data_IF_704537453042
#
_entry.id   IF_704537453042
#
_cell.length_a   1.000
_cell.length_b   1.000
_cell.length_c   1.000
_cell.angle_alpha   90.00
_cell.angle_beta   90.00
_cell.angle_gamma   90.00
#
_symmetry.space_group_name_H-M   'P 1'
#
loop_
_entity.id
_entity.type
_entity.pdbx_description
1 polymer ?
#
# COMPACT_ATOMS: atom_id res chain seq x y z
N UNK A 1 -15.33 -24.73 0.57
CA UNK A 1 -13.84 -24.93 0.88
C UNK A 1 -13.92 -25.08 2.21
N UNK A 2 -12.85 -25.84 2.83
CA UNK A 2 -12.42 -26.41 4.25
C UNK A 2 -12.15 -25.14 4.94
N UNK A 3 -12.10 -25.21 6.22
CA UNK A 3 -11.60 -24.31 7.47
C UNK A 3 -10.15 -24.18 7.08
N UNK A 4 -9.67 -25.34 6.61
CA UNK A 4 -7.79 -25.71 6.48
C UNK A 4 -7.47 -24.84 5.77
N UNK A 5 -7.87 -24.91 4.58
CA UNK A 5 -7.45 -24.38 3.24
C UNK A 5 -7.87 -22.99 3.05
N UNK A 6 -9.18 -22.18 3.62
CA UNK A 6 -9.12 -20.73 4.03
C UNK A 6 -8.38 -20.36 4.80
N UNK A 7 -7.80 -20.79 6.02
CA UNK A 7 -6.61 -20.81 6.74
C UNK A 7 -5.18 -20.25 6.27
N UNK A 8 -5.06 -21.06 5.28
CA UNK A 8 -3.74 -21.47 4.52
C UNK A 8 -3.36 -19.98 3.97
N UNK A 9 -4.63 -19.80 2.73
CA UNK A 9 -4.62 -18.62 1.57
C UNK A 9 -4.63 -17.44 2.74
N UNK A 10 -5.20 -17.24 3.89
CA UNK A 10 -4.81 -15.79 4.50
C UNK A 10 -3.70 -15.62 4.58
N UNK A 11 -2.62 -16.97 5.39
CA UNK A 11 -1.59 -17.06 5.65
C UNK A 11 -0.52 -16.73 4.53
N UNK A 12 -0.93 -16.62 3.71
CA UNK A 12 -0.18 -16.76 2.04
C UNK A 12 -0.22 -15.90 1.77
N UNK A 13 -1.70 -14.59 2.04
CA UNK A 13 -1.92 -13.33 1.82
C UNK A 13 -1.33 -12.38 2.60
N UNK A 14 -1.12 -13.13 4.23
CA UNK A 14 0.03 -12.09 5.05
C UNK A 14 1.56 -12.30 4.37
N UNK A 15 2.14 -13.35 4.46
CA UNK A 15 3.35 -13.66 3.99
C UNK A 15 3.69 -12.67 2.72
N UNK A 16 2.80 -13.01 1.46
CA UNK A 16 3.02 -11.46 0.49
C UNK A 16 3.06 -10.89 0.40
N UNK A 17 2.02 -10.42 1.51
CA UNK A 17 2.06 -8.70 1.69
C UNK A 17 3.20 -8.44 2.61
N UNK A 18 3.77 -8.84 3.30
CA UNK A 18 4.83 -8.20 4.17
C UNK A 18 5.81 -8.70 3.21
N UNK A 19 6.06 -9.48 2.46
CA UNK A 19 7.29 -9.62 1.19
C UNK A 19 6.56 -8.50 0.40
N UNK A 20 5.85 -8.32 0.41
CA UNK A 20 5.58 -6.56 -0.62
C UNK A 20 6.11 -4.98 -0.34
N UNK A 21 5.88 -5.17 1.32
CA UNK A 21 5.84 -4.03 2.11
C UNK A 21 7.78 -4.09 2.49
N UNK A 22 8.47 -5.01 2.76
CA UNK A 22 9.63 -5.11 2.84
C UNK A 22 10.54 -4.53 0.93
N UNK A 23 9.83 -5.66 0.04
CA UNK A 23 10.71 -5.16 -0.64
C UNK A 23 10.55 -3.73 -1.11
N UNK A 24 9.47 -3.26 -0.95
CA UNK A 24 8.86 -1.45 -1.39
C UNK A 24 10.16 -0.55 0.09
N UNK A 25 10.34 -1.15 1.12
CA UNK A 25 11.18 -0.53 2.03
C UNK A 25 12.41 -0.72 1.51
N UNK A 26 12.89 -1.94 1.09
CA UNK A 26 14.55 -2.16 0.65
C UNK A 26 14.35 -1.07 -0.39
N UNK A 27 13.48 -0.91 -1.41
CA UNK A 27 13.47 -0.28 -2.94
C UNK A 27 13.96 0.91 -2.64
N UNK A 28 13.08 1.47 -2.01
CA UNK A 28 12.27 2.90 -1.52
C UNK A 28 14.25 3.06 -0.46
N UNK A 29 14.77 2.57 0.16
CA UNK A 29 15.86 3.59 1.07
C UNK A 29 16.99 3.06 -0.55
N UNK A 30 17.23 2.02 -1.11
CA UNK A 30 18.53 2.11 -2.10
C UNK A 30 18.27 3.04 -3.07
N UNK A 31 17.05 3.47 -3.97
CA UNK A 31 16.67 4.79 -4.50
C UNK A 31 17.30 6.31 -3.69
N UNK A 32 16.47 5.76 -2.83
CA UNK A 32 16.57 7.37 -1.79
C UNK A 32 14.86 8.18 -1.35
N UNK A 33 14.16 7.33 -1.89
CA UNK A 33 12.72 8.07 -1.78
C UNK A 33 11.82 7.18 -3.19
N UNK A 34 10.54 7.78 -2.94
CA UNK A 34 9.91 7.21 -4.09
C UNK A 34 9.51 8.40 -4.98
N UNK A 35 8.59 7.68 -6.54
CA UNK A 35 8.33 8.90 -7.32
C UNK A 35 7.14 10.10 -6.92
N UNK A 36 6.21 8.81 -6.16
CA UNK A 36 4.68 10.07 -5.80
C UNK A 36 5.37 11.30 -4.34
N UNK A 37 6.51 11.46 -4.25
CA UNK A 37 7.19 12.40 -3.38
C UNK A 37 7.86 13.44 -3.85
N UNK A 38 8.42 13.13 -5.23
CA UNK A 38 9.59 13.82 -5.97
C UNK A 38 8.86 14.74 -7.24
N UNK A 39 7.87 13.49 -7.91
CA UNK A 39 7.33 14.47 -8.93
C UNK A 39 8.41 14.49 -10.44
N UNK A 40 7.49 15.29 -11.14
CA UNK A 40 8.01 15.96 -12.73
C UNK A 40 8.21 17.20 -13.12
N UNK A 41 9.40 17.44 -13.20
CA UNK A 41 9.57 18.98 -13.50
C UNK A 41 11.03 19.11 -14.47
N UNK A 42 10.28 19.99 -15.75
CA UNK A 42 11.07 20.26 -16.91
C UNK A 42 11.51 19.06 -17.65
N UNK A 43 11.04 18.49 -17.75
CA UNK A 43 11.34 17.04 -18.25
C UNK A 43 12.29 15.54 -17.61
N UNK A 44 12.36 16.26 -16.28
CA UNK A 44 13.42 15.62 -15.38
C UNK A 44 12.42 14.47 -14.50
N UNK A 45 12.75 13.74 -13.94
CA UNK A 45 12.36 13.03 -12.73
C UNK A 45 12.53 12.72 -11.77
N UNK A 46 11.85 12.93 -10.90
CA UNK A 46 12.30 13.21 -9.35
C UNK A 46 11.79 11.93 -8.56
N UNK A 47 12.40 11.51 -7.10
CA UNK A 47 12.34 10.98 -6.45
C UNK A 47 12.19 11.68 -4.95
N UNK A 48 11.71 11.63 -3.89
CA UNK A 48 11.82 12.39 -2.79
C UNK A 48 11.38 11.47 -1.72
N UNK A 49 12.37 11.46 -0.71
CA UNK A 49 12.71 10.57 0.77
C UNK A 49 12.27 11.97 1.68
N UNK A 50 11.22 10.99 2.36
CA UNK A 50 11.61 11.26 4.18
C UNK A 50 12.56 11.10 4.94
N UNK A 51 13.31 10.20 4.93
CA UNK A 51 13.62 9.11 6.44
C UNK A 51 14.47 8.82 6.06
N UNK A 52 15.72 9.68 4.77
CA UNK A 52 17.50 8.62 5.06
C UNK A 52 18.32 9.73 4.99
N UNK A 53 18.06 11.18 4.11
CA UNK A 53 18.76 12.35 4.33
C UNK A 53 18.36 13.48 4.49
N UNK A 54 18.42 13.75 6.00
CA UNK A 54 18.50 15.57 6.22
C UNK A 54 17.50 15.57 6.19
N UNK A 55 16.43 17.23 6.77
CA UNK A 55 15.71 17.57 7.15
C UNK A 55 14.84 18.41 5.89
N UNK A 56 15.80 18.32 4.31
CA UNK A 56 15.76 19.32 3.33
C UNK A 56 14.96 18.24 2.13
N UNK A 57 14.78 16.86 2.66
CA UNK A 57 14.33 15.68 1.38
C UNK A 57 14.76 15.84 0.15
N UNK A 58 16.39 16.29 0.11
CA UNK A 58 16.21 15.95 -1.20
C UNK A 58 15.84 15.43 -2.41
N UNK A 59 15.12 15.90 -3.03
CA UNK A 59 14.72 15.00 -4.48
C UNK A 59 15.73 14.72 -5.60
N UNK A 60 15.62 13.46 -5.99
CA UNK A 60 17.11 12.78 -6.63
C UNK A 60 16.59 12.91 -7.92
N UNK A 61 17.11 12.91 -8.93
CA UNK A 61 16.82 12.72 -10.06
C UNK A 61 17.28 11.52 -10.78
N UNK A 62 16.06 10.68 -11.08
CA UNK A 62 16.37 9.29 -12.15
C UNK A 62 16.10 9.19 -13.29
N UNK A 63 16.20 7.76 -13.86
CA UNK A 63 15.63 7.92 -15.19
C UNK A 63 13.64 7.24 -15.31
N UNK A 64 13.49 8.14 -16.51
CA UNK A 64 11.86 7.73 -16.09
C UNK A 64 11.93 6.24 -15.58
N UNK A 65 12.44 4.98 -16.10
CA UNK A 65 11.64 3.82 -15.66
C UNK A 65 11.86 3.46 -14.50
N UNK A 66 12.98 4.07 -13.60
CA UNK A 66 13.15 4.23 -12.23
C UNK A 66 11.99 4.94 -11.80
N UNK A 67 11.46 6.02 -11.87
CA UNK A 67 10.38 6.74 -11.59
C UNK A 67 9.34 6.01 -11.68
N UNK A 68 8.87 5.46 -13.06
CA UNK A 68 7.23 4.43 -13.15
C UNK A 68 7.30 3.54 -12.44
N UNK A 69 8.54 2.79 -12.23
CA UNK A 69 8.77 1.91 -11.32
C UNK A 69 8.90 2.27 -9.79
N UNK A 70 9.19 3.13 -8.98
CA UNK A 70 9.01 3.33 -8.04
C UNK A 70 7.39 4.01 -7.63
N UNK A 71 6.72 4.36 -8.10
CA UNK A 71 5.41 4.89 -8.34
C UNK A 71 4.22 3.73 -8.32
N UNK A 72 4.63 2.89 -9.18
CA UNK A 72 3.72 1.43 -9.34
C UNK A 72 4.08 0.80 -8.29
N UNK A 73 5.02 0.82 -7.77
CA UNK A 73 5.64 0.08 -6.04
C UNK A 73 4.85 0.77 -5.05
N UNK A 74 4.74 1.78 -5.31
CA UNK A 74 3.81 2.62 -3.88
C UNK A 74 2.22 2.36 -3.76
N UNK A 75 1.63 2.34 -5.12
CA UNK A 75 0.39 2.13 -5.52
C UNK A 75 0.47 0.66 -4.78
N UNK A 76 1.11 -0.15 -4.77
CA UNK A 76 0.58 -1.84 -5.08
C UNK A 76 0.67 -2.20 -3.36
N UNK A 77 1.36 -1.47 -2.45
CA UNK A 77 1.05 -0.69 -1.00
C UNK A 77 -0.24 -1.28 -0.48
N UNK A 78 -0.71 -0.26 -0.90
CA UNK A 78 -2.47 -0.09 -0.81
C UNK A 78 -3.28 -1.11 -0.60
N UNK A 79 -3.48 -1.91 -1.87
CA UNK A 79 -4.13 -3.33 -1.63
C UNK A 79 -3.35 -4.10 -1.17
N UNK A 80 -2.04 -4.36 -1.35
CA UNK A 80 -1.53 -5.30 -0.67
C UNK A 80 -1.44 -5.80 1.29
N UNK A 81 -1.56 -4.27 1.51
CA UNK A 81 -1.72 -4.07 2.92
C UNK A 81 -2.73 -4.60 3.61
N UNK A 82 -4.44 -3.87 2.65
CA UNK A 82 -5.87 -4.30 3.07
C UNK A 82 -6.06 -5.93 2.99
N UNK A 83 -5.13 -6.42 1.85
CA UNK A 83 -5.17 -7.98 1.75
C UNK A 83 -4.88 -8.72 3.27
N UNK A 84 -3.91 -8.20 3.36
CA UNK A 84 -2.69 -8.98 4.67
C UNK A 84 -3.80 -8.33 5.78
N UNK A 85 -4.84 -7.00 5.82
CA UNK A 85 -5.10 -6.55 7.10
C UNK A 85 -6.52 -7.70 7.57
N UNK A 86 -7.12 -7.69 6.38
CA UNK A 86 -8.50 -8.22 6.36
C UNK A 86 -8.14 -9.98 6.34
N UNK A 87 -6.60 -10.61 5.67
CA UNK A 87 -6.58 -11.60 6.20
C UNK A 87 -6.29 -12.14 7.22
N UNK A 88 -5.86 -10.95 8.54
CA UNK A 88 -5.32 -11.31 9.82
C UNK A 88 -6.90 -11.00 10.63
N UNK A 89 -7.96 -10.36 10.10
CA UNK A 89 -9.12 -10.02 10.48
C UNK A 89 -9.63 -11.52 11.12
N UNK A 90 -9.74 -11.69 9.24
CA UNK A 90 -10.64 -13.12 8.99
C UNK A 90 -9.88 -14.51 9.77
N UNK A 91 -8.54 -14.39 10.15
CA UNK A 91 -8.06 -15.24 10.94
C UNK A 91 -8.30 -15.48 12.87
N UNK A 92 -8.26 -13.73 13.13
CA UNK A 92 -8.78 -13.88 14.25
C UNK A 92 -9.54 -13.75 14.70
N UNK A 93 -11.13 -13.86 13.34
CA UNK A 93 -12.88 -14.35 13.85
C UNK A 93 -13.35 -14.56 15.10
N UNK A 94 -12.59 -16.24 15.00
CA UNK A 94 -13.01 -17.14 15.67
C UNK A 94 -12.64 -16.10 17.81
N UNK A 95 -11.53 -15.65 17.82
CA UNK A 95 -11.49 -15.08 19.01
C UNK A 95 -12.04 -14.15 19.22
N UNK A 96 -12.40 -12.90 18.25
CA UNK A 96 -13.15 -11.66 18.14
C UNK A 96 -14.23 -11.75 18.65
N UNK A 97 -15.18 -12.63 18.17
CA UNK A 97 -16.39 -13.39 18.34
C UNK A 97 -16.48 -13.80 19.91
N UNK A 98 -15.40 -14.57 20.22
CA UNK A 98 -15.22 -15.03 21.82
C UNK A 98 -15.66 -14.21 22.70
N UNK A 99 -14.85 -13.13 22.48
CA UNK A 99 -14.63 -12.22 23.22
C UNK A 99 -15.84 -10.87 23.06
N UNK A 100 -16.40 -10.85 22.52
CA UNK A 100 -17.57 -9.85 22.22
C UNK A 100 -18.86 -10.58 22.69
N UNK A 101 -18.75 -11.69 23.13
CA UNK A 101 -20.17 -12.46 23.36
C UNK A 101 -21.04 -11.66 23.90
N UNK A 102 -20.92 -11.16 24.97
CA UNK A 102 -21.48 -10.03 25.91
C UNK A 102 -21.32 -8.44 25.33
N UNK A 103 -21.03 -8.30 24.24
CA UNK A 103 -20.99 -7.00 24.20
C UNK A 103 -22.39 -6.23 23.16
N UNK A 104 -22.87 -5.04 23.63
CA UNK A 104 -23.32 -4.10 22.59
C UNK A 104 -23.73 -4.33 21.19
N UNK A 105 -22.22 -5.08 20.40
CA UNK A 105 -21.80 -4.99 19.14
C UNK A 105 -21.38 -6.77 18.69
N UNK A 106 -22.49 -7.13 18.30
CA UNK A 106 -21.59 -8.41 18.12
C UNK A 106 -20.48 -8.51 17.01
N UNK A 107 -19.62 -9.56 17.59
CA UNK A 107 -18.39 -9.64 16.85
C UNK A 107 -18.27 -10.13 15.72
N UNK A 108 -19.33 -10.79 14.93
CA UNK A 108 -19.52 -10.67 13.61
C UNK A 108 -19.40 -9.28 12.88
N UNK A 109 -20.23 -8.15 13.46
CA UNK A 109 -20.50 -6.58 12.99
C UNK A 109 -19.68 -5.88 13.22
N UNK A 110 -18.50 -6.33 13.86
CA UNK A 110 -17.08 -5.44 13.96
C UNK A 110 -16.66 -6.16 12.99
N UNK A 111 -16.11 -7.70 12.60
CA UNK A 111 -15.16 -8.18 11.74
C UNK A 111 -16.02 -7.31 10.34
N UNK A 112 -17.50 -7.61 10.31
CA UNK A 112 -17.82 -7.24 8.80
C UNK A 112 -17.32 -5.48 8.30
N UNK A 113 -17.60 -4.17 9.43
CA UNK A 113 -17.25 -2.84 9.91
C UNK A 113 -15.70 -2.70 9.49
N UNK A 114 -15.24 -3.34 10.30
CA UNK A 114 -13.56 -3.29 9.76
C UNK A 114 -13.28 -3.32 8.63
N UNK A 115 -13.48 -5.11 8.26
CA UNK A 115 -13.13 -5.32 7.04
C UNK A 115 -13.73 -4.02 5.49
N UNK A 116 -14.76 -3.57 6.12
CA UNK A 116 -15.35 -2.70 5.02
C UNK A 116 -14.18 -1.25 4.86
N UNK A 117 -14.30 -0.89 6.42
CA UNK A 117 -13.02 0.39 6.24
C UNK A 117 -12.08 0.35 5.61
N UNK A 118 -11.24 -1.13 5.67
CA UNK A 118 -9.83 -1.41 5.46
C UNK A 118 -9.94 -1.08 3.96
N UNK A 119 -10.77 -1.48 3.21
CA UNK A 119 -10.85 -2.11 1.89
C UNK A 119 -11.64 -0.87 1.33
N UNK A 120 -12.20 0.17 1.64
CA UNK A 120 -12.57 1.38 1.12
C UNK A 120 -11.90 2.06 1.26
N UNK A 121 -10.91 2.66 2.40
CA UNK A 121 -9.83 3.35 2.48
C UNK A 121 -8.71 3.32 1.47
N UNK A 122 -8.43 1.95 1.32
CA UNK A 122 -6.84 1.20 0.76
C UNK A 122 -7.75 1.58 -0.62
N UNK A 123 -8.90 1.11 -0.90
CA UNK A 123 -9.35 1.46 -2.68
C UNK A 123 -9.28 3.00 -3.12
N UNK A 124 -9.56 3.90 -2.04
CA UNK A 124 -9.49 5.36 -2.49
C UNK A 124 -8.18 5.94 -2.39
N UNK A 125 -7.35 5.12 -1.26
CA UNK A 125 -6.08 5.51 -1.69
C UNK A 125 -5.42 5.07 -3.18
N UNK A 126 -5.74 3.55 -2.99
CA UNK A 126 -4.71 2.88 -4.46
C UNK A 126 -5.79 4.15 -5.59
N UNK A 127 -6.92 4.28 -5.93
CA UNK A 127 -7.18 5.04 -7.00
C UNK A 127 -6.65 6.47 -6.89
N UNK A 128 -6.29 7.31 -6.01
CA UNK A 128 -6.02 8.34 -5.77
C UNK A 128 -4.57 8.45 -6.03
N UNK A 129 -3.44 7.42 -5.52
CA UNK A 129 -1.99 7.46 -6.14
C UNK A 129 -2.24 7.22 -8.06
N UNK A 130 -3.38 6.32 -8.08
CA UNK A 130 -3.39 5.83 -9.86
C UNK A 130 -3.70 7.59 -10.62
N UNK A 131 -4.51 7.99 -10.06
CA UNK A 131 -4.91 9.33 -10.35
C UNK A 131 -3.68 10.57 -10.69
N UNK A 132 -3.26 10.24 -9.62
CA UNK A 132 -1.79 11.37 -9.46
C UNK A 132 -0.92 10.35 -10.23
N UNK A 133 -0.51 9.48 -10.25
CA UNK A 133 0.38 8.99 -11.34
C UNK A 133 -0.02 9.29 -12.85
N UNK A 134 -1.14 8.71 -13.96
CA UNK A 134 -1.77 9.41 -14.60
C UNK A 134 -1.56 10.88 -15.05
N UNK A 135 -1.87 11.51 -14.32
CA UNK A 135 -1.30 13.34 -13.95
C UNK A 135 -0.29 13.57 -14.35
N UNK A 136 0.81 13.06 -13.59
CA UNK A 136 2.31 13.20 -13.26
C UNK A 136 2.51 12.83 -14.76
N UNK A 137 2.30 11.71 -15.40
CA UNK A 137 2.87 11.00 -16.25
C UNK A 137 2.42 11.66 -17.93
N UNK A 138 0.91 12.28 -17.63
CA UNK A 138 0.89 13.15 -18.81
C UNK A 138 1.46 14.45 -18.87
N UNK A 139 1.59 15.44 -17.92
CA UNK A 139 2.26 16.37 -17.78
C UNK A 139 3.68 16.04 -18.20
N UNK A 140 4.46 14.94 -17.89
CA UNK A 140 5.72 14.86 -18.93
C UNK A 140 5.57 14.55 -20.29
N UNK A 141 4.37 14.09 -20.73
CA UNK A 141 4.63 13.76 -22.10
C UNK A 141 4.19 15.02 -23.13
N UNK A 142 3.55 15.77 -22.34
CA UNK A 142 3.31 17.56 -23.32
C UNK A 142 4.39 18.47 -22.64
N UNK A 143 5.25 18.85 -21.68
CA UNK A 143 6.19 19.01 -21.54
C UNK A 143 7.50 19.26 -22.24
N UNK A 144 7.76 18.28 -23.26
CA UNK A 144 8.43 17.80 -23.89
C UNK A 144 8.86 18.52 -25.17
#
# INVERSE_FOLDING_TARGET
MTRRVRNLICLWIIVLGLCNFAAYTVVYSYIGGDARNGGVEDGHFYVGGHFIHGVDGEDRIVSKGIWIYSYLHSITIWPTVAALLVSTLVLARPHIIATMREGVVGGQTLIAVFSTVIVLISGAMTAWFLADFVRELLEASHGG
#
